data_IF_026465186335
#
_entry.id   IF_026465186335
#
_cell.length_a   1.000
_cell.length_b   1.000
_cell.length_c   1.000
_cell.angle_alpha   90.00
_cell.angle_beta   90.00
_cell.angle_gamma   90.00
#
_symmetry.space_group_name_H-M   'P 1'
#
loop_
_entity.id
_entity.type
_entity.pdbx_description
1 polymer ?
#
# COMPACT_ATOMS: atom_id res chain seq x y z
N UNK A 1 74.45 7.89 -19.06
CA UNK A 1 73.28 8.62 -18.52
C UNK A 1 71.69 8.27 -18.71
N UNK A 2 71.10 7.68 -18.28
CA UNK A 2 70.30 8.20 -17.39
C UNK A 2 69.11 9.11 -17.63
N UNK A 3 67.71 8.65 -18.22
CA UNK A 3 66.90 7.89 -16.84
C UNK A 3 65.78 7.36 -17.33
N UNK A 4 65.31 6.55 -16.34
CA UNK A 4 64.31 5.22 -16.05
C UNK A 4 63.07 6.92 -15.84
N UNK A 5 61.72 6.41 -16.04
CA UNK A 5 60.77 6.55 -15.63
C UNK A 5 59.27 6.42 -15.61
N UNK A 6 58.86 5.40 -15.48
CA UNK A 6 57.38 5.26 -15.10
C UNK A 6 56.38 5.27 -16.21
N UNK A 7 55.69 4.04 -16.47
CA UNK A 7 54.42 3.44 -16.83
C UNK A 7 53.70 3.75 -15.39
N UNK A 8 52.54 4.02 -16.08
CA UNK A 8 51.64 4.08 -14.61
C UNK A 8 50.37 3.66 -15.64
N UNK A 9 49.81 2.68 -15.82
CA UNK A 9 48.65 2.58 -16.08
C UNK A 9 47.43 2.90 -15.21
N UNK A 10 46.78 3.66 -15.72
CA UNK A 10 45.82 3.75 -14.54
C UNK A 10 44.87 3.03 -14.93
N UNK A 11 44.53 1.54 -13.94
CA UNK A 11 43.93 0.75 -14.03
C UNK A 11 42.50 1.11 -13.37
N UNK A 12 41.53 1.67 -14.19
CA UNK A 12 40.18 1.88 -14.24
C UNK A 12 39.36 0.91 -12.87
N UNK A 13 39.34 1.43 -12.31
CA UNK A 13 38.90 0.70 -11.20
C UNK A 13 36.87 0.27 -11.05
N UNK A 14 36.39 -0.58 -11.18
CA UNK A 14 34.78 -0.46 -11.58
C UNK A 14 33.85 -0.28 -11.01
N UNK A 15 33.49 1.55 -11.32
CA UNK A 15 32.03 2.31 -10.81
C UNK A 15 31.51 1.47 -9.79
N UNK A 16 31.58 1.30 -8.72
CA UNK A 16 30.53 1.44 -7.62
C UNK A 16 29.46 1.43 -7.96
N UNK A 17 28.23 0.68 -8.05
CA UNK A 17 26.06 0.94 -7.96
C UNK A 17 26.83 1.78 -7.65
N UNK A 18 25.90 3.48 -7.95
CA UNK A 18 25.47 4.16 -6.87
C UNK A 18 23.72 3.92 -6.28
N UNK A 19 24.01 3.38 -5.46
CA UNK A 19 22.49 2.81 -4.22
C UNK A 19 22.19 3.63 -4.20
N UNK A 20 20.87 4.29 -5.18
CA UNK A 20 19.65 4.84 -4.88
C UNK A 20 18.96 3.88 -4.04
N UNK A 21 19.31 4.14 -3.08
CA UNK A 21 17.94 3.38 -1.66
C UNK A 21 16.38 3.26 -2.02
N UNK A 22 15.89 2.27 -2.81
CA UNK A 22 14.51 2.23 -2.95
C UNK A 22 13.65 2.55 -1.61
N UNK A 23 12.65 3.37 -1.88
CA UNK A 23 12.08 3.42 -0.40
C UNK A 23 11.66 1.67 -0.12
N UNK A 24 11.40 1.11 1.21
CA UNK A 24 11.27 -0.44 1.55
C UNK A 24 9.79 -0.37 1.12
N UNK A 25 9.48 -1.98 0.70
CA UNK A 25 8.00 -1.81 0.86
C UNK A 25 6.96 -1.64 1.93
N UNK A 26 7.27 -1.59 3.37
CA UNK A 26 6.66 -0.85 4.35
C UNK A 26 6.53 0.29 4.21
N UNK A 27 7.39 1.09 3.63
CA UNK A 27 6.98 2.39 3.02
C UNK A 27 6.05 3.19 2.28
N UNK A 28 6.65 2.36 0.90
CA UNK A 28 5.87 2.47 -0.24
C UNK A 28 4.17 2.07 0.45
N UNK A 29 3.97 0.93 0.96
CA UNK A 29 2.70 0.44 1.24
C UNK A 29 2.12 1.72 2.18
N UNK A 30 2.91 2.23 3.13
CA UNK A 30 2.48 3.14 4.16
C UNK A 30 2.25 4.20 4.07
N UNK A 31 3.00 4.79 3.03
CA UNK A 31 3.07 6.21 2.25
C UNK A 31 1.39 5.70 1.18
N UNK A 32 0.94 4.73 0.74
CA UNK A 32 -0.54 5.30 -0.04
C UNK A 32 -1.53 5.34 1.08
N UNK A 33 -1.65 4.35 2.14
CA UNK A 33 -2.48 4.15 2.63
C UNK A 33 -2.47 5.34 3.39
N UNK A 34 -1.38 6.21 3.98
CA UNK A 34 -1.20 7.49 4.65
C UNK A 34 -1.79 8.87 3.60
N UNK A 35 -1.75 8.56 2.09
CA UNK A 35 -2.07 9.28 1.27
C UNK A 35 -3.63 9.26 0.97
N UNK A 36 -4.63 7.83 0.81
CA UNK A 36 -5.53 7.77 1.08
C UNK A 36 -6.84 7.93 2.64
N UNK A 37 -5.88 8.29 3.28
CA UNK A 37 -6.00 8.70 4.96
C UNK A 37 -6.50 10.85 4.72
N UNK A 38 -5.38 10.91 4.32
CA UNK A 38 -5.16 12.05 4.56
C UNK A 38 -6.12 12.74 3.11
N UNK A 39 -6.29 12.26 2.14
CA UNK A 39 -7.41 12.30 1.03
C UNK A 39 -8.87 12.47 1.29
N UNK A 40 -9.14 11.55 2.11
CA UNK A 40 -10.53 11.18 2.92
C UNK A 40 -10.73 12.24 3.96
N UNK A 41 -9.61 12.58 5.11
CA UNK A 41 -9.57 13.51 6.00
C UNK A 41 -10.27 15.03 5.27
N UNK A 42 -8.95 15.26 4.50
CA UNK A 42 -9.17 16.93 3.99
C UNK A 42 -10.74 16.78 2.94
N UNK A 43 -11.48 15.72 2.85
CA UNK A 43 -12.64 15.63 2.19
C UNK A 43 -13.77 15.53 2.78
N UNK A 44 -13.63 15.49 3.86
CA UNK A 44 -14.54 14.91 4.76
C UNK A 44 -14.38 16.80 5.71
N UNK A 45 -13.72 17.43 5.80
CA UNK A 45 -13.35 18.58 6.42
C UNK A 45 -14.28 19.81 5.53
N UNK A 46 -13.44 19.64 4.51
CA UNK A 46 -14.20 20.64 3.27
C UNK A 46 -15.34 20.50 3.50
N UNK A 47 -15.70 19.34 3.41
CA UNK A 47 -17.32 18.93 3.40
C UNK A 47 -18.21 19.77 4.61
N UNK A 48 -17.50 19.50 5.55
CA UNK A 48 -18.23 20.05 6.87
C UNK A 48 -18.22 21.75 7.16
N UNK A 49 -16.50 22.20 6.66
CA UNK A 49 -16.45 24.07 6.19
C UNK A 49 -18.09 24.34 5.19
N UNK A 50 -17.97 23.73 4.62
CA UNK A 50 -19.21 24.28 3.35
C UNK A 50 -20.67 24.05 3.94
N UNK A 51 -20.91 23.05 4.51
CA UNK A 51 -22.24 22.30 5.11
C UNK A 51 -22.34 24.18 6.26
N UNK A 52 -21.13 24.32 7.00
CA UNK A 52 -21.74 24.88 8.04
C UNK A 52 -21.44 26.06 7.74
N UNK A 53 -21.00 26.76 6.61
CA UNK A 53 -20.68 28.23 5.94
C UNK A 53 -22.54 28.23 4.86
N UNK A 54 -23.05 26.98 4.55
CA UNK A 54 -24.49 27.22 4.40
C UNK A 54 -25.21 27.54 4.91
N UNK A 55 -25.18 26.96 6.00
CA UNK A 55 -26.37 26.95 7.26
C UNK A 55 -26.49 28.42 7.06
N UNK A 56 -25.47 29.41 7.08
CA UNK A 56 -25.69 31.05 7.08
C UNK A 56 -26.68 31.37 5.73
N UNK A 57 -26.30 31.34 4.71
CA UNK A 57 -27.09 31.43 3.32
C UNK A 57 -28.56 30.91 3.50
N UNK A 58 -29.01 30.18 3.63
CA UNK A 58 -30.39 29.84 4.45
C UNK A 58 -30.42 30.75 4.83
N UNK A 59 -30.20 31.45 6.64
CA UNK A 59 -31.03 31.94 7.16
C UNK A 59 -30.78 33.63 6.56
N UNK A 60 -30.22 33.86 5.68
CA UNK A 60 -30.13 34.87 4.56
C UNK A 60 -32.01 34.90 3.40
N UNK A 61 -31.23 33.96 3.45
CA UNK A 61 -32.85 33.68 2.41
C UNK A 61 -34.04 33.96 2.92
N UNK A 62 -34.43 33.09 4.17
CA UNK A 62 -35.23 33.16 4.81
C UNK A 62 -35.54 35.17 5.67
N UNK A 63 -34.47 35.71 6.24
CA UNK A 63 -34.06 36.97 6.11
C UNK A 63 -35.01 37.81 5.10
N UNK A 64 -34.32 37.78 3.82
CA UNK A 64 -34.56 38.52 2.79
C UNK A 64 -36.19 38.22 2.25
N UNK A 65 -36.90 36.52 2.49
CA UNK A 65 -38.40 36.56 2.04
C UNK A 65 -38.84 37.27 3.57
N UNK A 66 -38.28 37.55 4.58
CA UNK A 66 -38.80 38.46 5.34
C UNK A 66 -39.12 40.06 5.18
N UNK A 67 -38.02 40.14 4.59
CA UNK A 67 -37.95 41.65 3.86
C UNK A 67 -38.98 41.92 3.06
N UNK A 68 -39.49 41.23 1.89
CA UNK A 68 -40.42 41.20 0.90
C UNK A 68 -42.03 41.26 1.15
N UNK A 69 -42.08 40.50 2.85
CA UNK A 69 -42.92 40.56 3.52
C UNK A 69 -43.58 41.55 4.08
N UNK A 70 -42.99 42.51 4.77
CA UNK A 70 -42.64 43.71 5.32
C UNK A 70 -42.77 45.04 4.37
N UNK A 71 -42.36 44.77 3.55
CA UNK A 71 -42.51 45.76 2.47
C UNK A 71 -43.68 45.42 2.03
N UNK A 72 -44.86 44.46 1.96
CA UNK A 72 -46.01 44.52 1.87
C UNK A 72 -46.85 45.04 3.07
N UNK A 73 -46.38 44.65 4.27
CA UNK A 73 -47.24 44.79 5.34
C UNK A 73 -47.42 45.91 5.48
N UNK A 74 -46.53 47.12 5.04
CA UNK A 74 -46.77 49.04 4.95
C UNK A 74 -47.97 49.18 4.69
N UNK A 75 -48.11 48.49 3.19
CA UNK A 75 -49.23 48.96 2.50
C UNK A 75 -50.52 47.99 3.04
N UNK A 76 -50.63 47.52 3.58
CA UNK A 76 -51.62 46.75 4.59
C UNK A 76 -52.06 47.78 5.45
N UNK A 77 -50.75 48.17 6.09
CA UNK A 77 -50.87 48.97 7.68
C UNK A 77 -51.50 49.83 7.11
N UNK A 78 -51.28 51.05 6.17
CA UNK A 78 -52.01 51.65 5.52
C UNK A 78 -53.49 51.62 5.54
N UNK A 79 -54.15 50.66 4.52
CA UNK A 79 -55.10 49.94 4.13
C UNK A 79 -56.18 49.82 4.94
N UNK A 80 -55.57 49.03 6.55
CA UNK A 80 -56.20 48.42 6.88
C UNK A 80 -56.71 49.56 8.49
N UNK A 81 -56.49 50.75 8.67
CA UNK A 81 -57.08 51.14 9.67
C UNK A 81 -57.69 52.95 9.59
N UNK A 82 -59.08 52.94 10.17
CA UNK A 82 -59.61 54.16 9.78
C UNK A 82 -59.00 55.43 10.92
N UNK A 83 -58.67 54.83 11.96
CA UNK A 83 -58.31 55.99 12.86
C UNK A 83 -56.24 56.29 12.52
N UNK A 84 -56.61 58.17 12.59
CA UNK A 84 -55.07 58.75 11.82
C UNK A 84 -53.89 57.71 12.77
N UNK A 85 -53.90 57.74 14.46
CA UNK A 85 -52.73 57.86 14.83
C UNK A 85 -52.55 56.20 14.61
N UNK A 86 -53.60 55.47 14.91
CA UNK A 86 -53.41 54.10 15.11
C UNK A 86 -52.57 53.96 13.42
N UNK A 87 -53.02 54.06 12.77
CA UNK A 87 -52.38 53.89 11.21
C UNK A 87 -50.57 54.52 11.16
N UNK A 88 -50.99 55.60 11.88
CA UNK A 88 -49.20 56.19 11.67
C UNK A 88 -48.57 55.20 12.39
N UNK A 89 -48.75 54.95 13.37
CA UNK A 89 -48.36 53.92 14.52
C UNK A 89 -47.97 52.17 14.13
N UNK A 90 -49.11 51.93 13.35
CA UNK A 90 -48.99 50.54 12.97
C UNK A 90 -47.90 50.72 11.24
N UNK A 91 -47.80 51.38 10.20
CA UNK A 91 -46.83 52.13 9.90
C UNK A 91 -45.35 52.32 10.17
N UNK A 92 -45.21 53.03 10.97
CA UNK A 92 -43.85 53.18 12.09
C UNK A 92 -43.34 52.08 12.39
N UNK A 93 -44.41 51.08 13.11
CA UNK A 93 -43.73 49.72 13.34
C UNK A 93 -43.57 48.70 12.04
N UNK A 94 -44.20 48.88 10.96
CA UNK A 94 -43.99 48.03 9.80
C UNK A 94 -41.93 48.56 9.43
N UNK A 95 -42.18 50.08 9.15
CA UNK A 95 -40.96 50.48 8.68
C UNK A 95 -39.94 49.83 9.71
N UNK A 96 -39.84 50.25 11.44
CA UNK A 96 -39.39 49.43 12.16
C UNK A 96 -39.03 48.00 11.56
N UNK A 97 -40.09 47.35 11.69
CA UNK A 97 -39.51 46.15 11.24
C UNK A 97 -38.89 45.89 10.40
N UNK A 98 -39.00 46.08 8.92
CA UNK A 98 -37.82 46.16 7.85
C UNK A 98 -36.96 46.72 8.14
N UNK A 99 -36.08 47.83 8.68
CA UNK A 99 -34.90 48.15 8.93
C UNK A 99 -34.45 47.33 9.85
N UNK A 100 -34.95 47.03 11.10
CA UNK A 100 -34.27 45.75 12.31
C UNK A 100 -33.38 44.80 11.24
N UNK A 101 -34.05 44.40 9.87
CA UNK A 101 -34.15 43.01 9.58
C UNK A 101 -33.01 43.10 8.43
N UNK A 102 -33.23 44.33 7.80
CA UNK A 102 -31.88 44.75 7.01
C UNK A 102 -30.92 44.90 7.55
N UNK A 103 -30.97 45.74 8.06
CA UNK A 103 -29.49 46.32 9.15
C UNK A 103 -28.90 44.97 10.20
N UNK A 104 -29.87 43.71 10.33
CA UNK A 104 -29.32 42.93 10.97
C UNK A 104 -28.11 42.25 10.49
N UNK A 105 -27.41 41.71 11.88
CA UNK A 105 -25.90 41.65 11.59
C UNK A 105 -26.06 40.27 10.96
N UNK A 106 -26.97 39.02 11.13
CA UNK A 106 -27.07 38.19 10.01
C UNK A 106 -26.88 38.09 8.81
N UNK A 107 -27.29 39.29 7.95
CA UNK A 107 -27.67 39.56 6.86
C UNK A 107 -26.83 40.29 6.24
N UNK A 108 -25.88 41.38 7.59
CA UNK A 108 -24.49 42.05 6.78
C UNK A 108 -23.42 41.04 6.63
N UNK A 109 -23.30 40.30 7.59
CA UNK A 109 -22.30 38.89 7.83
C UNK A 109 -21.83 37.90 6.56
N UNK A 110 -23.33 37.64 5.60
CA UNK A 110 -23.53 37.27 4.91
C UNK A 110 -22.98 37.88 3.51
N UNK A 111 -23.56 39.21 3.43
CA UNK A 111 -23.31 40.11 2.53
C UNK A 111 -21.79 40.75 2.27
N UNK A 112 -20.89 40.75 3.32
CA UNK A 112 -20.02 40.69 3.42
C UNK A 112 -18.65 39.68 3.18
N UNK A 113 -19.06 39.06 3.06
CA UNK A 113 -18.10 38.08 2.43
C UNK A 113 -17.52 38.62 1.28
N UNK A 114 -16.17 39.21 1.29
CA UNK A 114 -14.55 39.73 0.96
C UNK A 114 -14.84 39.49 -0.69
N UNK A 115 -16.01 38.40 -1.53
CA UNK A 115 -15.62 38.21 -2.81
C UNK A 115 -16.85 38.55 -3.76
N UNK A 116 -18.02 39.07 -3.25
CA UNK A 116 -19.00 39.25 -4.04
C UNK A 116 -19.60 40.50 -4.23
N UNK A 117 -18.90 41.12 -5.16
CA UNK A 117 -19.62 42.66 -5.31
C UNK A 117 -21.02 43.33 -6.29
N UNK A 118 -21.35 41.59 -6.54
CA UNK A 118 -23.08 41.60 -6.99
C UNK A 118 -23.66 42.03 -6.01
N UNK A 119 -23.79 40.67 -4.82
CA UNK A 119 -24.73 40.74 -3.59
C UNK A 119 -24.37 41.73 -2.97
N UNK A 120 -23.01 42.47 -2.75
CA UNK A 120 -23.35 43.81 -1.94
C UNK A 120 -23.76 44.88 -2.55
N UNK A 121 -24.04 45.30 -4.08
CA UNK A 121 -24.32 45.76 -5.05
C UNK A 121 -25.83 46.00 -4.49
N UNK A 122 -26.55 44.76 -4.83
CA UNK A 122 -27.74 44.52 -4.53
C UNK A 122 -28.16 44.76 -3.14
N UNK A 123 -27.37 44.77 -2.35
CA UNK A 123 -27.98 44.92 -0.99
C UNK A 123 -28.22 46.49 -0.73
N UNK A 124 -26.72 47.38 -0.99
CA UNK A 124 -27.01 48.73 -0.96
C UNK A 124 -28.31 49.32 -2.02
N UNK A 125 -28.43 48.78 -3.12
CA UNK A 125 -29.69 49.24 -3.62
C UNK A 125 -30.56 49.16 -2.70
N UNK A 126 -30.67 48.33 -2.25
CA UNK A 126 -32.58 48.04 -1.53
C UNK A 126 -32.28 48.88 -0.09
N UNK A 127 -30.94 48.96 0.12
CA UNK A 127 -31.28 50.14 1.26
C UNK A 127 -31.38 51.54 1.05
N UNK A 128 -30.35 52.02 -0.36
CA UNK A 128 -30.88 53.31 -0.95
C UNK A 128 -32.13 53.72 -1.29
N UNK A 129 -32.84 52.98 -1.92
CA UNK A 129 -34.39 52.75 -2.42
C UNK A 129 -35.41 52.72 -0.84
N UNK A 130 -34.64 51.86 0.02
CA UNK A 130 -35.40 52.16 1.23
C UNK A 130 -35.62 53.34 1.64
N UNK A 131 -34.40 53.94 1.70
CA UNK A 131 -34.37 55.29 2.68
C UNK A 131 -34.57 56.59 1.73
N UNK A 132 -34.87 56.23 0.33
CA UNK A 132 -35.06 57.50 -0.46
C UNK A 132 -36.03 57.25 -0.66
N UNK A 133 -37.01 55.90 -1.11
CA UNK A 133 -38.44 56.15 -1.49
C UNK A 133 -39.40 55.76 -0.92
N UNK A 134 -39.09 54.15 -0.70
CA UNK A 134 -40.53 53.90 0.15
C UNK A 134 -40.74 54.27 1.54
N UNK A 135 -39.57 54.71 2.54
CA UNK A 135 -39.84 54.94 3.62
C UNK A 135 -40.70 56.59 3.77
N UNK A 136 -39.93 57.27 2.95
CA UNK A 136 -41.04 58.69 2.89
C UNK A 136 -42.07 59.00 2.67
N UNK A 137 -42.91 57.42 1.41
CA UNK A 137 -43.85 57.98 0.87
C UNK A 137 -44.58 56.88 1.55
N UNK A 138 -44.55 55.55 2.93
CA UNK A 138 -45.20 55.57 3.73
C UNK A 138 -45.44 55.98 4.70
N UNK A 139 -44.85 57.47 5.13
CA UNK A 139 -45.19 58.32 5.83
C UNK A 139 -46.02 58.79 5.34
N UNK A 140 -46.25 59.53 4.25
CA UNK A 140 -47.04 60.30 3.75
C UNK A 140 -48.26 59.55 3.94
N UNK A 141 -48.27 58.47 3.02
CA UNK A 141 -49.21 57.50 2.72
C UNK A 141 -50.10 57.20 3.87
N UNK A 142 -49.38 56.98 4.90
CA UNK A 142 -49.77 57.42 6.83
C UNK A 142 -50.62 58.59 7.12
N UNK A 143 -50.34 59.49 6.69
CA UNK A 143 -50.76 60.51 6.51
C UNK A 143 -52.44 60.88 5.96
N UNK A 144 -52.10 60.55 4.54
CA UNK A 144 -53.31 60.81 3.30
C UNK A 144 -54.26 60.22 3.88
N UNK A 145 -53.81 58.80 4.27
CA UNK A 145 -54.88 57.67 3.97
C UNK A 145 -54.71 56.95 2.80
N UNK A 146 -54.25 57.42 2.14
CA UNK A 146 -54.63 56.25 0.58
C UNK A 146 -53.05 56.13 -0.15
N UNK A 147 -53.33 54.56 -0.19
CA UNK A 147 -52.18 53.73 -1.26
C UNK A 147 -52.35 54.13 -2.58
N UNK A 148 -51.98 55.08 -2.89
CA UNK A 148 -52.12 55.40 -4.59
C UNK A 148 -51.46 54.55 -5.52
N UNK A 149 -51.60 54.37 -6.34
CA UNK A 149 -51.02 53.69 -7.19
C UNK A 149 -49.57 53.02 -7.71
N UNK A 150 -49.11 54.61 -7.80
CA UNK A 150 -47.36 54.96 -7.19
C UNK A 150 -46.68 54.55 -6.49
N UNK A 151 -47.07 54.07 -5.43
CA UNK A 151 -46.58 53.46 -4.16
C UNK A 151 -46.68 52.21 -4.03
N UNK A 152 -47.53 51.49 -5.00
CA UNK A 152 -48.19 49.99 -4.77
C UNK A 152 -47.00 49.79 -5.81
N UNK A 153 -46.57 50.55 -7.17
CA UNK A 153 -45.50 50.74 -8.12
C UNK A 153 -44.00 50.15 -7.43
N UNK A 154 -43.39 51.40 -6.56
CA UNK A 154 -42.29 51.07 -6.03
C UNK A 154 -42.37 49.86 -4.74
N UNK A 155 -43.41 49.95 -3.69
CA UNK A 155 -43.23 48.63 -3.28
C UNK A 155 -43.18 46.94 -4.14
N UNK A 156 -43.55 47.05 -4.91
CA UNK A 156 -43.61 46.10 -6.52
C UNK A 156 -42.04 45.67 -6.72
N UNK A 157 -41.32 46.99 -7.16
CA UNK A 157 -39.84 47.26 -7.45
C UNK A 157 -39.43 46.75 -6.86
N UNK A 158 -39.41 47.39 -5.23
CA UNK A 158 -38.58 46.67 -3.44
C UNK A 158 -38.54 45.34 -3.70
N UNK A 159 -40.09 44.56 -3.59
CA UNK A 159 -39.91 43.16 -3.83
C UNK A 159 -38.98 42.66 -4.68
N UNK A 160 -39.11 43.19 -6.36
CA UNK A 160 -37.66 42.69 -7.10
C UNK A 160 -36.60 43.14 -6.76
N UNK A 161 -35.98 43.69 -6.11
CA UNK A 161 -35.07 44.42 -5.80
C UNK A 161 -34.11 43.16 -4.97
N UNK A 162 -35.44 42.84 -3.36
CA UNK A 162 -35.16 41.64 -2.75
C UNK A 162 -35.00 40.11 -3.54
N UNK A 163 -36.07 40.35 -4.74
CA UNK A 163 -35.84 38.89 -5.33
C UNK A 163 -34.94 38.94 -6.15
N UNK A 164 -34.10 39.71 -6.59
CA UNK A 164 -32.59 39.47 -7.32
C UNK A 164 -31.61 39.55 -6.24
N UNK A 165 -31.44 40.25 -4.71
CA UNK A 165 -30.74 39.75 -4.16
C UNK A 165 -30.74 38.09 -3.77
N UNK A 166 -32.03 37.79 -3.11
CA UNK A 166 -32.04 36.06 -3.16
C UNK A 166 -31.47 35.65 -4.28
N UNK A 167 -31.61 35.95 -5.76
CA UNK A 167 -31.18 34.92 -6.46
C UNK A 167 -29.43 34.85 -6.76
N UNK A 168 -28.77 36.06 -6.04
CA UNK A 168 -27.66 36.06 -6.26
C UNK A 168 -26.86 34.81 -5.21
N UNK A 169 -27.81 35.12 -4.12
CA UNK A 169 -27.35 34.44 -2.70
C UNK A 169 -27.56 33.21 -3.11
N UNK A 170 -28.56 32.56 -3.90
CA UNK A 170 -28.94 30.73 -4.08
C UNK A 170 -28.12 30.15 -5.26
N UNK A 171 -27.38 31.39 -6.52
CA UNK A 171 -26.57 31.15 -7.31
C UNK A 171 -25.06 31.35 -6.54
N UNK A 172 -25.10 31.58 -5.65
CA UNK A 172 -23.62 31.94 -5.17
C UNK A 172 -23.96 30.37 -4.36
N UNK A 173 -24.59 29.64 -3.77
CA UNK A 173 -24.89 28.66 -2.63
C UNK A 173 -24.89 27.25 -3.95
N UNK A 174 -25.44 27.75 -4.57
CA UNK A 174 -25.40 26.45 -5.65
C UNK A 174 -23.97 25.95 -6.60
N UNK A 175 -23.60 27.35 -6.89
CA UNK A 175 -21.50 27.08 -7.63
C UNK A 175 -20.94 26.70 -6.44
N UNK A 176 -21.21 27.10 -4.77
CA UNK A 176 -20.54 26.37 -3.66
C UNK A 176 -20.40 24.70 -3.80
N UNK A 177 -21.67 24.38 -3.98
CA UNK A 177 -22.50 23.33 -3.75
C UNK A 177 -21.66 22.33 -5.35
N UNK A 178 -22.03 22.90 -6.19
CA UNK A 178 -21.08 21.98 -7.16
C UNK A 178 -19.67 22.00 -7.47
N UNK A 179 -19.10 23.22 -6.98
CA UNK A 179 -17.75 22.89 -6.69
C UNK A 179 -17.53 21.71 -6.04
N UNK A 180 -18.28 21.45 -4.32
CA UNK A 180 -18.12 20.33 -4.18
C UNK A 180 -18.53 19.18 -4.32
N UNK A 181 -19.18 18.62 -5.13
CA UNK A 181 -19.73 17.73 -5.81
C UNK A 181 -18.64 17.53 -6.52
N UNK A 182 -17.78 18.28 -7.23
CA UNK A 182 -16.35 17.93 -8.20
C UNK A 182 -15.38 17.79 -7.53
N UNK A 183 -15.48 18.35 -6.28
CA UNK A 183 -13.86 17.67 -5.50
C UNK A 183 -14.16 16.56 -4.92
N UNK A 184 -15.49 16.60 -4.38
CA UNK A 184 -15.59 14.72 -4.01
C UNK A 184 -15.35 13.72 -4.84
N UNK A 185 -16.11 14.00 -6.10
CA UNK A 185 -16.39 13.38 -7.17
C UNK A 185 -15.09 13.02 -7.56
N UNK A 186 -13.82 13.87 -7.80
CA UNK A 186 -12.37 13.64 -8.47
C UNK A 186 -11.71 12.95 -7.18
N UNK A 187 -12.02 13.23 -5.72
CA UNK A 187 -11.52 12.67 -4.71
C UNK A 187 -12.08 11.29 -4.79
N UNK A 188 -13.06 10.88 -4.90
CA UNK A 188 -13.55 9.30 -4.72
C UNK A 188 -12.79 8.59 -6.60
N UNK A 189 -13.09 9.49 -7.61
CA UNK A 189 -11.89 8.48 -7.92
C UNK A 189 -10.71 7.99 -7.67
N UNK A 190 -9.92 9.52 -7.29
CA UNK A 190 -8.28 8.92 -6.78
C UNK A 190 -8.56 8.03 -5.77
N UNK A 191 -9.52 8.48 -5.07
CA UNK A 191 -9.31 7.27 -3.67
C UNK A 191 -9.19 5.83 -4.33
N UNK A 192 -10.40 5.46 -5.06
CA UNK A 192 -10.70 4.22 -5.64
C UNK A 192 -9.52 3.98 -6.29
N UNK A 193 -8.53 4.67 -7.31
CA UNK A 193 -7.05 4.35 -8.25
C UNK A 193 -6.24 3.84 -7.50
N UNK A 194 -5.56 4.66 -6.07
CA UNK A 194 -4.64 4.54 -5.49
C UNK A 194 -4.93 3.62 -4.37
N UNK A 195 -6.11 2.98 -3.87
CA UNK A 195 -6.29 1.87 -3.21
C UNK A 195 -6.30 0.76 -4.46
N UNK A 196 -7.10 0.71 -5.24
CA UNK A 196 -6.56 -0.17 -6.43
C UNK A 196 -5.33 -0.15 -6.90
N UNK A 197 -4.46 0.61 -6.71
CA UNK A 197 -2.91 0.08 -7.06
C UNK A 197 -2.20 -0.03 -6.03
N UNK A 198 -2.76 0.02 -4.47
CA UNK A 198 -1.82 0.33 -3.12
C UNK A 198 -2.14 -2.05 -3.17
N UNK A 199 -4.04 -2.30 -3.29
CA UNK A 199 -3.90 -3.76 -3.31
C UNK A 199 -3.50 -4.22 -4.33
N UNK A 200 -3.10 -4.00 -5.64
CA UNK A 200 -2.38 -4.14 -7.08
C UNK A 200 -0.92 -4.88 -6.36
N UNK A 201 -0.24 -3.89 -5.78
CA UNK A 201 1.07 -3.77 -5.24
C UNK A 201 1.00 -5.04 -3.85
N UNK A 202 -0.17 -5.02 -3.44
CA UNK A 202 0.00 -5.57 -2.31
C UNK A 202 0.49 -7.32 -2.62
N UNK A 203 -0.61 -7.36 -3.78
CA UNK A 203 -0.74 -8.59 -4.14
C UNK A 203 0.42 -9.05 -4.78
N UNK A 204 1.44 -8.61 -6.05
CA UNK A 204 2.19 -8.87 -6.77
C UNK A 204 3.38 -8.64 -5.84
N UNK A 205 3.65 -7.56 -4.84
CA UNK A 205 5.36 -7.60 -4.00
C UNK A 205 5.05 -8.12 -2.90
N UNK A 206 3.89 -8.42 -2.51
CA UNK A 206 4.13 -9.21 -0.86
C UNK A 206 3.32 -10.56 -1.00
N UNK A 207 1.54 -10.74 -1.34
CA UNK A 207 1.45 -12.41 -0.93
C UNK A 207 1.93 -13.15 -2.21
N UNK A 208 2.50 -12.90 -3.80
CA UNK A 208 2.98 -13.68 -4.45
C UNK A 208 4.69 -14.41 -3.98
N UNK A 209 4.95 -13.56 -3.71
CA UNK A 209 6.15 -13.92 -3.08
C UNK A 209 6.71 -14.41 -1.77
N UNK A 210 5.51 -14.14 -0.63
CA UNK A 210 5.19 -14.98 0.52
C UNK A 210 4.68 -16.88 -0.36
N UNK A 211 4.05 -16.62 -0.93
CA UNK A 211 3.48 -17.70 -1.50
C UNK A 211 4.41 -18.70 -1.84
N UNK A 212 5.64 -18.20 -2.80
CA UNK A 212 6.39 -19.09 -3.91
C UNK A 212 7.70 -19.41 -2.36
N UNK A 213 8.01 -18.12 -1.64
CA UNK A 213 9.10 -18.56 -0.59
C UNK A 213 7.93 -19.79 0.41
N UNK A 214 6.73 -20.35 0.53
CA UNK A 214 6.31 -21.08 0.85
C UNK A 214 6.49 -22.76 0.79
N UNK A 215 5.83 -22.49 -0.76
CA UNK A 215 5.92 -23.18 -1.66
C UNK A 215 7.57 -24.25 -1.63
N UNK A 216 8.71 -23.64 -1.99
CA UNK A 216 10.29 -23.70 -1.97
C UNK A 216 10.34 -24.05 -0.53
N UNK A 217 10.24 -23.34 0.45
CA UNK A 217 10.19 -24.05 2.06
C UNK A 217 9.45 -25.41 1.82
N UNK A 218 8.24 -25.80 1.48
CA UNK A 218 7.59 -26.83 1.64
C UNK A 218 8.49 -28.27 0.65
N UNK A 219 8.77 -27.71 -0.31
CA UNK A 219 9.76 -28.65 -1.49
C UNK A 219 11.10 -28.67 -0.44
N UNK A 220 11.74 -28.17 0.12
CA UNK A 220 12.80 -28.08 1.10
C UNK A 220 12.46 -29.58 1.98
N UNK A 221 11.89 -29.03 2.84
CA UNK A 221 11.06 -29.72 3.50
C UNK A 221 10.55 -31.16 3.54
N UNK A 222 10.60 -31.46 2.19
CA UNK A 222 10.96 -32.86 2.07
C UNK A 222 11.82 -33.56 1.32
N UNK A 223 13.12 -33.36 1.49
CA UNK A 223 14.36 -33.59 1.39
C UNK A 223 14.91 -32.85 -0.28
N UNK A 224 14.04 -32.26 -0.48
CA UNK A 224 14.87 -31.46 -2.48
C UNK A 224 15.42 -30.06 -1.95
N UNK A 225 16.66 -30.06 -2.48
CA UNK A 225 17.33 -28.60 -1.77
C UNK A 225 17.75 -28.34 -2.95
N UNK A 226 17.36 -28.85 -4.47
CA UNK A 226 17.04 -28.48 -5.85
C UNK A 226 16.74 -26.90 -5.85
N UNK A 227 15.67 -26.61 -5.36
CA UNK A 227 14.80 -25.64 -5.35
C UNK A 227 15.34 -24.30 -5.01
N UNK A 228 15.33 -22.81 -6.01
CA UNK A 228 15.50 -21.88 -5.46
C UNK A 228 14.57 -20.96 -5.81
N UNK A 229 14.65 -19.87 -4.29
CA UNK A 229 13.58 -18.51 -4.55
C UNK A 229 13.78 -17.83 -6.17
N UNK A 230 13.03 -17.31 -6.87
CA UNK A 230 13.16 -16.15 -8.20
C UNK A 230 14.17 -14.83 -7.66
N UNK A 231 15.33 -14.48 -8.35
CA UNK A 231 15.95 -13.33 -8.23
C UNK A 231 14.13 -11.96 -8.14
N UNK A 232 14.33 -11.28 -6.87
CA UNK A 232 13.32 -10.14 -6.20
C UNK A 232 13.79 -8.88 -6.43
N UNK A 233 13.48 -7.84 -6.21
CA UNK A 233 14.08 -6.41 -5.94
C UNK A 233 14.38 -6.42 -4.38
N UNK A 234 15.32 -5.67 -4.40
CA UNK A 234 16.30 -5.89 -3.49
C UNK A 234 15.20 -4.78 -1.95
N UNK A 235 14.05 -5.29 -1.89
CA UNK A 235 13.25 -4.81 -0.87
C UNK A 235 13.66 -5.96 0.37
N UNK A 236 12.66 -5.99 1.63
CA UNK A 236 12.83 -6.75 2.39
C UNK A 236 12.06 -8.14 2.15
N UNK A 237 11.09 -8.45 1.18
CA UNK A 237 11.30 -9.95 0.78
C UNK A 237 12.18 -10.58 -0.17
N UNK A 238 12.96 -9.38 -0.95
CA UNK A 238 14.12 -9.85 -1.82
C UNK A 238 15.35 -10.30 -1.20
N UNK A 239 15.11 -9.49 0.44
CA UNK A 239 16.49 -10.00 1.27
C UNK A 239 16.11 -11.48 1.81
N UNK A 240 14.96 -11.49 1.89
CA UNK A 240 14.33 -12.62 3.01
C UNK A 240 14.33 -13.67 1.87
N UNK A 241 14.02 -14.20 0.65
CA UNK A 241 14.39 -15.06 -0.89
C UNK A 241 15.78 -15.24 -0.64
N UNK A 242 16.74 -14.02 -0.65
CA UNK A 242 18.37 -14.04 -0.62
C UNK A 242 18.89 -15.30 0.47
N UNK A 243 18.21 -14.72 1.82
CA UNK A 243 18.43 -16.00 2.65
C UNK A 243 18.45 -16.94 2.94
N UNK A 244 16.90 -17.46 2.26
CA UNK A 244 16.41 -18.81 2.18
C UNK A 244 17.38 -19.23 1.24
N UNK A 245 17.92 -18.86 0.24
CA UNK A 245 18.67 -19.54 -0.99
C UNK A 245 19.42 -19.68 -0.44
N UNK A 246 20.57 -18.83 0.18
CA UNK A 246 22.16 -19.51 0.94
C UNK A 246 21.94 -20.53 2.23
N UNK A 247 20.83 -20.73 2.88
CA UNK A 247 20.28 -21.45 3.62
C UNK A 247 20.26 -22.57 3.29
N UNK A 248 19.22 -23.03 1.83
CA UNK A 248 18.87 -23.93 1.56
C UNK A 248 20.41 -24.45 0.60
N UNK A 249 21.08 -24.00 0.22
CA UNK A 249 22.40 -24.11 -0.64
C UNK A 249 23.54 -24.95 0.59
N UNK A 250 23.77 -24.46 1.86
CA UNK A 250 24.39 -24.63 3.03
C UNK A 250 23.63 -25.94 3.17
N UNK A 251 22.06 -26.49 3.26
CA UNK A 251 21.97 -27.45 3.40
C UNK A 251 22.23 -28.76 2.82
N UNK A 252 22.08 -28.40 1.08
CA UNK A 252 22.34 -28.85 -0.07
C UNK A 252 23.53 -29.47 0.63
N UNK A 253 24.58 -28.55 0.66
CA UNK A 253 26.48 -29.45 0.94
C UNK A 253 26.09 -30.00 2.04
N UNK A 254 25.50 -29.65 2.95
CA UNK A 254 25.83 -30.43 4.35
C UNK A 254 25.43 -32.08 4.60
N UNK A 255 24.07 -32.23 3.73
CA UNK A 255 23.34 -33.38 2.98
C UNK A 255 24.52 -34.62 2.12
N UNK A 256 24.66 -34.02 1.55
CA UNK A 256 26.00 -34.24 0.47
C UNK A 256 27.37 -34.68 0.94
N UNK A 257 27.44 -34.10 2.11
CA UNK A 257 28.70 -34.25 2.66
C UNK A 257 28.35 -35.33 3.70
N UNK A 258 27.56 -35.61 4.33
CA UNK A 258 26.75 -36.84 5.36
C UNK A 258 26.57 -37.93 4.17
N UNK A 259 26.19 -38.02 2.98
CA UNK A 259 26.11 -39.34 2.17
C UNK A 259 27.11 -39.65 1.75
N UNK A 260 28.15 -39.15 1.73
CA UNK A 260 29.43 -39.34 1.40
C UNK A 260 30.39 -40.14 2.36
N UNK A 261 29.90 -39.38 3.70
CA UNK A 261 30.10 -40.30 5.04
C UNK A 261 29.67 -41.46 4.88
N UNK A 262 27.99 -41.50 4.98
CA UNK A 262 27.73 -42.69 4.55
C UNK A 262 28.15 -43.88 4.05
N UNK A 263 28.23 -43.86 2.63
CA UNK A 263 28.86 -44.57 1.97
C UNK A 263 30.30 -45.09 2.25
N UNK A 264 31.31 -44.46 2.46
CA UNK A 264 32.78 -44.44 2.94
C UNK A 264 32.34 -45.36 3.97
N UNK A 265 31.70 -44.94 5.15
CA UNK A 265 31.35 -46.31 6.24
C UNK A 265 30.67 -47.70 5.79
N UNK A 266 30.07 -47.83 4.89
CA UNK A 266 29.25 -48.67 4.74
C UNK A 266 30.18 -49.49 3.93
N UNK A 267 31.33 -48.77 3.03
CA UNK A 267 32.36 -49.12 2.36
C UNK A 267 33.51 -50.20 3.08
N UNK A 268 34.05 -49.31 4.09
CA UNK A 268 34.54 -49.55 4.97
C UNK A 268 33.87 -51.20 5.86
N UNK A 269 32.62 -50.86 6.36
CA UNK A 269 32.28 -52.15 7.19
C UNK A 269 32.07 -53.04 6.14
N UNK A 270 32.06 -53.16 4.67
CA UNK A 270 31.92 -54.46 4.02
C UNK A 270 33.44 -55.01 3.62
N UNK A 271 34.66 -54.11 3.70
CA UNK A 271 35.68 -54.35 3.74
C UNK A 271 35.41 -55.53 4.90
N UNK A 272 35.73 -54.94 6.12
CA UNK A 272 35.30 -55.27 7.45
C UNK A 272 35.17 -56.76 7.05
N UNK A 273 33.63 -56.98 6.99
CA UNK A 273 32.86 -57.72 6.89
C UNK A 273 33.62 -59.38 6.48
N UNK A 274 33.85 -59.04 4.91
CA UNK A 274 34.65 -59.37 3.82
C UNK A 274 36.05 -60.08 4.55
N UNK A 275 36.67 -59.84 5.43
CA UNK A 275 38.05 -59.70 6.14
C UNK A 275 37.38 -60.81 6.98
N UNK A 276 36.41 -60.74 7.95
CA UNK A 276 35.80 -61.47 9.01
C UNK A 276 35.13 -62.34 8.20
N UNK A 277 35.00 -62.48 7.30
CA UNK A 277 34.07 -63.94 6.00
C UNK A 277 34.92 -64.86 5.96
N UNK A 278 36.40 -64.37 5.69
CA UNK A 278 37.73 -64.73 5.24
C UNK A 278 38.16 -65.61 6.44
N UNK A 279 38.49 -64.35 7.36
CA UNK A 279 39.27 -65.07 8.82
C UNK A 279 38.25 -66.43 9.34
N UNK A 280 37.17 -66.40 9.35
CA UNK A 280 36.29 -67.71 9.89
C UNK A 280 36.28 -68.40 8.91
N UNK A 281 36.19 -68.55 7.68
CA UNK A 281 36.26 -69.36 6.64
C UNK A 281 38.01 -70.58 6.68
N UNK A 282 38.80 -69.91 7.11
CA UNK A 282 40.10 -70.10 6.66
C UNK A 282 40.18 -70.83 8.34
N UNK A 283 39.61 -70.09 9.22
CA UNK A 283 39.78 -71.06 10.42
C UNK A 283 38.89 -71.94 10.35
N UNK A 284 37.93 -72.40 10.28
CA UNK A 284 36.74 -73.27 9.79
C UNK A 284 37.64 -74.41 8.72
N UNK A 285 38.36 -74.41 7.75
CA UNK A 285 38.55 -74.84 7.06
C UNK A 285 39.74 -76.21 7.70
N UNK A 286 40.47 -74.98 8.18
CA UNK A 286 41.74 -75.73 8.60
C UNK A 286 41.31 -76.57 10.22
N UNK A 287 40.57 -76.23 10.78
CA UNK A 287 39.48 -76.77 12.11
C UNK A 287 39.17 -78.17 11.57
N UNK A 288 38.06 -78.08 10.77
CA UNK A 288 37.18 -79.05 10.06
C UNK A 288 38.25 -80.66 9.32
N UNK A 289 39.20 -80.15 9.18
CA UNK A 289 39.94 -81.00 7.81
C UNK A 289 41.50 -80.86 8.27
N UNK A 290 42.60 -82.15 7.79
CA UNK A 290 43.75 -82.32 7.88
C UNK A 290 44.23 -81.35 7.23
N UNK A 291 45.19 -80.34 7.58
CA UNK A 291 46.20 -79.76 7.01
C UNK A 291 46.25 -80.30 5.41
N UNK A 292 45.46 -80.54 4.49
CA UNK A 292 45.92 -81.22 3.19
C UNK A 292 46.26 -80.12 2.18
N UNK A 293 46.96 -80.93 0.88
CA UNK A 293 47.48 -79.40 -0.02
C UNK A 293 46.35 -79.01 -0.24
N UNK A 294 45.66 -79.63 -0.94
CA UNK A 294 43.88 -78.95 -1.55
C UNK A 294 43.50 -78.22 -0.85
N UNK A 295 43.65 -78.27 0.35
CA UNK A 295 42.74 -76.95 1.00
C UNK A 295 43.24 -76.11 1.30
N UNK A 296 44.84 -76.05 1.51
CA UNK A 296 45.69 -74.91 1.50
C UNK A 296 45.63 -74.18 0.31
N UNK A 297 45.57 -74.77 -0.79
CA UNK A 297 45.65 -73.87 -2.66
C UNK A 297 44.03 -73.52 -2.07
N UNK A 298 43.12 -73.97 -1.64
CA UNK A 298 41.64 -73.48 -1.56
C UNK A 298 41.88 -72.13 -1.16
N UNK A 299 42.17 -72.33 0.06
CA UNK A 299 42.62 -71.02 0.82
C UNK A 299 43.08 -69.95 0.39
N UNK A 300 44.32 -70.36 -0.05
CA UNK A 300 45.58 -69.49 -0.73
C UNK A 300 44.90 -68.89 -2.16
N UNK A 301 43.48 -69.44 -3.11
CA UNK A 301 43.12 -69.00 -3.92
C UNK A 301 41.98 -68.26 -4.01
N UNK A 302 41.79 -68.15 -2.38
CA UNK A 302 40.63 -67.29 -2.05
C UNK A 302 41.29 -66.44 -1.13
N UNK A 303 42.05 -66.29 -0.56
CA UNK A 303 42.75 -64.75 -0.20
C UNK A 303 43.41 -63.95 -1.20
N UNK A 304 43.95 -64.86 -2.25
CA UNK A 304 44.86 -64.26 -3.56
C UNK A 304 43.28 -63.22 -4.44
N UNK A 305 42.31 -63.70 -4.56
CA UNK A 305 40.89 -63.19 -5.09
C UNK A 305 40.70 -61.57 -4.59
N UNK A 306 41.01 -62.12 -2.81
CA UNK A 306 40.32 -60.62 -2.24
C UNK A 306 41.69 -59.90 -1.95
N UNK A 307 43.04 -60.24 -1.66
CA UNK A 307 43.55 -59.02 -1.51
C UNK A 307 43.92 -58.57 -2.84
N UNK A 308 43.61 -59.30 -3.97
CA UNK A 308 44.51 -58.95 -5.66
C UNK A 308 45.47 -59.33 -5.81
N UNK A 309 46.64 -60.15 -4.90
CA UNK A 309 47.59 -61.17 -5.40
C UNK A 309 47.50 -61.54 -6.30
N UNK A 310 48.45 -61.82 -7.15
CA UNK A 310 49.03 -62.57 -8.46
C UNK A 310 49.05 -63.56 -8.39
N UNK A 311 49.96 -63.90 -7.03
CA UNK A 311 50.56 -65.21 -6.57
C UNK A 311 50.98 -65.77 -4.89
N UNK A 312 50.52 -66.47 -4.34
CA UNK A 312 50.91 -67.18 -3.09
C UNK A 312 51.76 -68.20 -2.94
N UNK A 313 52.59 -68.23 -1.69
CA UNK A 313 53.02 -69.67 -1.16
C UNK A 313 52.34 -69.81 0.03
N UNK A 314 52.54 -71.23 0.02
CA UNK A 314 52.37 -71.89 1.56
C UNK A 314 53.68 -72.48 1.73
N UNK A 315 54.26 -71.88 2.77
CA UNK A 315 55.29 -73.14 3.59
C UNK A 315 54.81 -73.61 4.59
N UNK A 316 55.25 -75.62 4.56
CA UNK A 316 54.65 -76.19 5.34
C UNK A 316 56.31 -76.96 6.19
N UNK A 317 56.21 -76.20 7.31
CA UNK A 317 57.07 -76.84 8.10
C UNK A 317 56.90 -77.74 9.03
N UNK A 318 57.42 -78.81 9.15
CA UNK A 318 57.02 -80.16 9.59
C UNK A 318 58.40 -81.33 9.57
N UNK A 319 58.29 -82.40 10.82
CA UNK A 319 59.10 -83.20 10.99
C UNK A 319 59.72 -84.17 9.82
N UNK A 320 59.36 -83.88 8.26
CA UNK A 320 59.45 -84.57 7.51
C UNK A 320 60.29 -83.91 6.57
N UNK A 321 60.78 -82.30 6.70
CA UNK A 321 61.15 -81.81 5.49
C UNK A 321 60.26 -80.41 5.31
N UNK A 322 60.38 -79.29 5.20
CA UNK A 322 60.17 -77.92 4.08
C UNK A 322 59.55 -78.49 2.69
N UNK A 323 58.01 -78.34 2.75
CA UNK A 323 57.05 -78.96 1.73
C UNK A 323 56.27 -77.22 1.27
N UNK A 324 56.32 -76.74 0.47
CA UNK A 324 55.53 -75.45 -0.29
C UNK A 324 54.52 -75.87 -1.15
N UNK A 325 53.68 -75.24 -1.15
CA UNK A 325 52.41 -74.98 -1.65
C UNK A 325 52.32 -73.98 -2.51
N UNK A 326 51.89 -73.81 -3.70
CA UNK A 326 52.02 -72.09 -4.43
C UNK A 326 50.62 -72.30 -5.44
N UNK A 327 50.64 -71.07 -5.63
CA UNK A 327 49.85 -71.04 -6.84
C UNK A 327 50.34 -70.37 -7.78
N UNK A 328 50.50 -70.75 -9.11
CA UNK A 328 51.06 -69.73 -10.18
C UNK A 328 50.00 -69.53 -10.70
N UNK A 329 49.97 -67.97 -11.01
CA UNK A 329 48.95 -67.46 -12.23
C UNK A 329 49.17 -68.17 -13.28
N UNK A 330 47.88 -68.60 -14.17
CA UNK A 330 48.45 -69.30 -15.63
C UNK A 330 48.13 -67.90 -16.41
N UNK A 331 49.22 -67.76 -17.13
CA UNK A 331 49.25 -67.09 -18.24
C UNK A 331 50.27 -67.59 -19.43
N UNK A 332 49.30 -67.77 -20.14
CA UNK A 332 49.79 -68.25 -21.40
C UNK A 332 49.62 -67.43 -22.52
N UNK A 333 50.90 -66.49 -22.50
CA UNK A 333 51.02 -65.67 -23.79
C UNK A 333 50.65 -66.15 -25.45
N UNK A 334 50.08 -66.06 -25.72
CA UNK A 334 50.02 -66.39 -27.34
C UNK A 334 49.72 -65.29 -27.60
N UNK A 335 50.12 -64.71 -29.08
CA UNK A 335 50.50 -63.47 -29.95
C UNK A 335 49.15 -62.43 -29.97
#
# INVERSE_FOLDING_TARGET
MNDNSANTADAAAPSRPRNGTRPSLVQRLGASIGAIALLATASIIASIAIAEMSTGEARAINLAGSLRMQTYAIGVAIAGTAEADTRRTAVERAIAGFTARYTGEALARIISTRSDDSKLGAYREIGEHWESVIKPMAREAAVTATVNPAFVGEMREMASRIDHLVVLIEQSLESKLQLLRLIQGVSLVVLLLVGSITVYQLREKVLLPLRDLLHCARTVRRGDFSVRTAPRDPDELGQLGEAFNYMVADLSETYASLETRVQQKTDELARSNRSLELLYGTSRALSENAATPDILLGILGSVERITGAQAGAVLLDGDAGRNAVSSAGSDSVDM
#
